data_IF_405644620733
#
_entry.id   IF_405644620733
#
_cell.length_a   1.000
_cell.length_b   1.000
_cell.length_c   1.000
_cell.angle_alpha   90.00
_cell.angle_beta   90.00
_cell.angle_gamma   90.00
#
_symmetry.space_group_name_H-M   'P 1'
#
loop_
_entity.id
_entity.type
_entity.pdbx_description
1 polymer ?
#
# COMPACT_ATOMS: atom_id res chain seq x y z
N UNK A 1 -9.13 8.87 17.10
CA UNK A 1 -10.15 8.36 18.46
C UNK A 1 -10.23 6.72 18.29
N UNK A 2 -9.73 5.90 18.94
CA UNK A 2 -10.13 4.22 18.58
C UNK A 2 -11.53 4.12 19.29
N UNK A 3 -11.61 3.15 19.05
CA UNK A 3 -13.17 2.80 19.54
C UNK A 3 -12.77 2.08 20.86
N UNK A 4 -13.84 2.21 21.72
CA UNK A 4 -13.49 1.58 23.16
C UNK A 4 -13.78 0.01 23.03
N UNK A 5 -14.47 -0.63 22.12
CA UNK A 5 -14.69 -1.66 21.39
C UNK A 5 -13.42 -2.45 21.53
N UNK A 6 -12.98 -3.53 22.04
CA UNK A 6 -11.91 -4.68 21.14
C UNK A 6 -12.22 -5.45 20.33
N UNK A 7 -12.11 -4.81 19.08
CA UNK A 7 -11.91 -5.35 17.59
C UNK A 7 -11.08 -5.74 16.99
N UNK A 8 -11.50 -6.77 15.75
CA UNK A 8 -10.20 -6.63 14.84
C UNK A 8 -11.26 -6.67 13.12
N UNK A 9 -10.63 -6.44 12.20
CA UNK A 9 -11.09 -6.19 11.19
C UNK A 9 -10.53 -5.88 9.80
N UNK A 10 -10.97 -6.30 8.83
CA UNK A 10 -10.09 -6.11 7.48
C UNK A 10 -10.91 -5.44 6.34
N UNK A 11 -10.91 -5.12 5.75
CA UNK A 11 -11.31 -4.12 4.67
C UNK A 11 -10.18 -4.56 3.25
N UNK A 12 -10.94 -4.35 2.05
CA UNK A 12 -9.93 -4.39 0.77
C UNK A 12 -10.54 -3.32 -0.20
N UNK A 13 -9.73 -2.30 -0.39
CA UNK A 13 -10.21 -1.78 -1.81
C UNK A 13 -9.50 -2.00 -3.12
N UNK A 14 -10.06 -1.83 -3.86
CA UNK A 14 -9.23 -2.12 -5.55
C UNK A 14 -9.14 -0.25 -5.67
N UNK A 15 -7.73 -0.30 -6.03
CA UNK A 15 -7.33 1.06 -6.34
C UNK A 15 -7.78 1.37 -8.06
N UNK A 16 -7.87 2.45 -8.14
CA UNK A 16 -7.84 3.15 -9.76
C UNK A 16 -6.36 3.68 -10.21
N UNK A 17 -5.84 3.33 -11.11
CA UNK A 17 -4.90 3.67 -12.13
C UNK A 17 -4.48 4.72 -12.06
N UNK A 18 -3.25 5.73 -11.90
CA UNK A 18 -3.07 6.83 -12.33
C UNK A 18 -2.89 6.73 -14.49
N UNK A 19 -2.67 8.13 -15.07
CA UNK A 19 -2.26 7.90 -16.25
C UNK A 19 -1.26 6.90 -16.87
N UNK A 20 -0.35 6.90 -16.08
CA UNK A 20 1.09 6.00 -16.17
C UNK A 20 0.71 5.15 -15.63
N UNK A 21 -0.21 4.38 -15.34
CA UNK A 21 -0.81 2.87 -14.69
C UNK A 21 -0.64 2.62 -13.79
N UNK A 22 -0.14 3.86 -12.46
CA UNK A 22 0.57 3.69 -11.69
C UNK A 22 -0.70 3.36 -10.35
N UNK A 23 -0.65 3.33 -9.26
CA UNK A 23 -1.77 3.17 -8.64
C UNK A 23 -0.53 3.53 -7.03
N UNK A 24 -1.21 4.04 -5.75
CA UNK A 24 -0.57 4.14 -4.38
C UNK A 24 -1.11 3.97 -3.07
N UNK A 25 -0.41 4.24 -2.23
CA UNK A 25 -0.84 3.73 -1.12
C UNK A 25 -0.16 4.45 0.17
N UNK A 26 -0.99 5.56 0.96
CA UNK A 26 -0.61 6.69 1.82
C UNK A 26 -0.99 6.47 3.01
N UNK A 27 -0.05 6.30 4.21
CA UNK A 27 -0.10 6.72 5.73
C UNK A 27 0.45 8.02 6.18
N UNK A 28 -0.40 8.95 6.34
CA UNK A 28 0.25 9.87 7.58
C UNK A 28 0.17 9.76 9.37
N UNK A 29 0.68 10.32 9.52
CA UNK A 29 0.85 10.99 11.54
C UNK A 29 1.10 12.16 11.00
N UNK A 30 0.18 13.21 10.34
CA UNK A 30 0.30 14.66 10.87
C UNK A 30 0.95 15.16 12.48
N UNK A 31 0.80 14.41 13.42
CA UNK A 31 1.45 14.45 14.76
C UNK A 31 2.98 14.61 15.07
N UNK A 32 3.37 13.33 14.28
CA UNK A 32 4.79 13.21 14.08
C UNK A 32 4.91 13.70 12.66
N UNK A 33 4.41 14.56 11.73
CA UNK A 33 4.74 15.21 10.32
C UNK A 33 5.35 14.66 9.82
N UNK A 34 4.74 13.27 9.77
CA UNK A 34 5.48 11.92 8.77
C UNK A 34 4.34 11.65 7.71
N UNK A 35 4.79 11.21 6.37
CA UNK A 35 3.78 10.60 5.25
C UNK A 35 4.46 9.20 5.22
N UNK A 36 3.71 8.17 4.94
CA UNK A 36 4.79 6.89 3.84
C UNK A 36 3.87 6.76 3.05
N UNK A 37 4.61 6.55 1.55
CA UNK A 37 4.06 6.95 0.37
C UNK A 37 4.13 5.23 -0.14
N UNK A 38 3.92 4.54 -0.56
CA UNK A 38 4.18 3.57 -1.70
C UNK A 38 3.20 3.74 -3.17
N UNK A 39 3.89 4.11 -4.23
CA UNK A 39 3.66 4.03 -5.83
C UNK A 39 4.22 2.76 -6.43
N UNK A 40 3.39 2.12 -7.10
CA UNK A 40 3.28 0.36 -7.79
C UNK A 40 2.30 0.54 -9.25
N UNK A 41 3.15 -0.04 -9.80
CA UNK A 41 1.95 -0.80 -10.82
C UNK A 41 0.76 -1.41 -10.82
N UNK A 42 0.07 -0.90 -11.02
CA UNK A 42 -1.38 -1.08 -10.75
C UNK A 42 -1.97 -2.61 -11.04
N UNK A 43 -1.46 -2.90 -12.14
CA UNK A 43 -1.23 -4.26 -12.83
C UNK A 43 -1.10 -5.31 -12.33
N UNK A 44 -0.20 -4.96 -11.69
CA UNK A 44 0.63 -6.24 -10.77
C UNK A 44 0.09 -6.19 -9.21
N UNK A 45 -0.51 -5.01 -8.95
CA UNK A 45 -0.79 -5.26 -7.46
C UNK A 45 -1.84 -4.39 -7.77
N UNK A 46 -3.28 -4.73 -7.35
CA UNK A 46 -4.37 -4.21 -7.88
C UNK A 46 -5.35 -3.77 -6.58
N UNK A 47 -4.74 -4.27 -5.40
CA UNK A 47 -5.44 -4.37 -3.95
C UNK A 47 -4.72 -3.25 -2.78
N UNK A 48 -5.71 -2.29 -2.35
CA UNK A 48 -4.80 -2.09 -0.44
C UNK A 48 -5.55 -2.79 -0.13
N UNK A 49 -4.87 -3.44 0.84
CA UNK A 49 -5.73 -4.48 2.03
C UNK A 49 -5.66 -3.40 3.06
N UNK A 50 -6.40 -3.21 4.30
CA UNK A 50 -6.40 -2.79 5.33
C UNK A 50 -6.62 -3.84 6.38
N UNK A 51 -6.03 -3.41 7.18
CA UNK A 51 -6.54 -4.05 8.71
C UNK A 51 -5.99 -3.64 10.24
N UNK A 52 -7.29 -3.58 10.70
CA UNK A 52 -6.74 -3.40 11.93
C UNK A 52 -6.97 -3.74 13.17
N UNK A 53 -6.40 -4.07 14.21
CA UNK A 53 -6.22 -5.01 15.37
C UNK A 53 -6.82 -3.66 16.72
N UNK A 54 -7.49 -3.50 17.08
CA UNK A 54 -7.49 -2.98 19.17
C UNK A 54 -7.72 -4.27 19.84
N UNK A 55 -6.36 -4.51 20.52
CA UNK A 55 -6.60 -5.26 21.90
C UNK A 55 -7.64 -6.70 21.70
N UNK A 56 -8.15 -7.29 20.56
CA UNK A 56 -8.73 -8.22 20.42
C UNK A 56 -8.07 -9.28 20.55
N UNK A 57 -7.00 -9.38 19.91
CA UNK A 57 -5.99 -10.74 19.61
C UNK A 57 -5.65 -11.06 21.58
N UNK A 58 -5.53 -12.19 21.90
CA UNK A 58 -4.98 -12.63 23.22
C UNK A 58 -3.65 -13.74 23.18
N UNK A 59 -3.69 -13.78 22.33
CA UNK A 59 -2.60 -14.71 21.39
C UNK A 59 -1.06 -13.86 21.29
N UNK A 60 0.07 -13.85 21.30
CA UNK A 60 1.59 -13.26 21.11
C UNK A 60 1.47 -13.15 19.74
N UNK A 61 1.94 -12.31 19.34
CA UNK A 61 2.41 -10.97 19.87
C UNK A 61 1.09 -9.81 20.58
N UNK A 62 0.51 -10.51 20.18
CA UNK A 62 -1.12 -8.96 20.53
C UNK A 62 -1.17 -8.76 21.90
N UNK A 63 -1.30 -10.07 22.57
CA UNK A 63 -1.46 -9.53 24.07
C UNK A 63 -2.57 -9.63 24.86
N UNK A 64 -3.85 -8.82 24.12
CA UNK A 64 -4.95 -7.61 23.97
C UNK A 64 -4.28 -6.48 24.71
N UNK A 65 -3.33 -6.04 23.92
CA UNK A 65 -2.45 -4.90 24.39
C UNK A 65 -1.93 -4.02 22.98
N UNK A 66 -2.14 -4.62 22.18
CA UNK A 66 -1.57 -4.12 20.33
C UNK A 66 -2.89 -2.92 20.11
N UNK A 67 -2.45 -2.13 20.00
CA UNK A 67 -3.25 -1.42 18.45
C UNK A 67 -2.41 -1.03 17.08
N UNK A 68 -2.81 -1.66 16.20
CA UNK A 68 -2.37 -1.56 15.08
C UNK A 68 -2.88 -1.35 13.70
N UNK A 69 -2.57 -1.28 13.06
CA UNK A 69 -3.02 -0.35 11.33
C UNK A 69 -1.94 -1.11 10.73
N UNK A 70 -2.32 -2.22 9.47
CA UNK A 70 -1.16 -2.86 8.38
C UNK A 70 -2.15 -2.08 7.08
N UNK A 71 -1.42 -1.75 6.27
CA UNK A 71 -1.76 -0.85 5.00
C UNK A 71 -0.95 -1.99 4.23
N UNK A 72 -1.62 -2.77 3.06
CA UNK A 72 -0.73 -3.46 2.30
C UNK A 72 -1.65 -3.62 0.86
N UNK A 73 -0.52 -3.01 0.17
CA UNK A 73 -0.79 -3.32 -1.24
C UNK A 73 -0.23 -4.58 -1.63
N UNK A 74 -1.65 -5.02 -2.74
CA UNK A 74 -0.76 -6.81 -3.32
C UNK A 74 -2.02 -6.99 -4.22
N UNK A 75 -1.56 -8.11 -4.88
CA UNK A 75 -1.57 -8.62 -6.03
C UNK A 75 -3.18 -9.30 -5.92
N UNK A 76 -3.16 -9.83 -4.61
CA UNK A 76 -4.67 -10.63 -4.13
C UNK A 76 -5.65 -9.58 -2.61
N UNK A 77 -6.66 -9.74 -3.10
CA UNK A 77 -8.03 -9.06 -2.29
C UNK A 77 -7.76 -9.37 -1.15
N UNK A 78 -7.52 -10.29 -0.76
CA UNK A 78 -8.18 -10.83 0.78
C UNK A 78 -7.35 -11.95 0.99
N UNK A 79 -7.39 -12.13 2.31
CA UNK A 79 -6.41 -13.68 3.06
C UNK A 79 -7.23 -14.55 2.71
N UNK A 80 -7.45 -15.24 1.70
CA UNK A 80 -8.37 -16.43 1.40
C UNK A 80 -7.37 -17.62 1.07
N UNK A 81 -8.13 -18.76 0.82
CA UNK A 81 -7.07 -20.17 0.87
C UNK A 81 -6.69 -20.51 -0.77
N UNK A 82 -5.60 -20.79 -1.23
CA UNK A 82 -4.77 -20.78 -2.06
C UNK A 82 -6.07 -21.34 -3.31
N UNK A 83 -7.01 -22.86 -2.69
CA UNK A 83 -7.29 -22.88 -3.98
C UNK A 83 -8.67 -22.80 -3.81
N UNK A 84 -9.13 -21.35 -3.21
CA UNK A 84 -10.22 -20.81 -3.32
C UNK A 84 -9.73 -19.44 -4.34
N UNK A 85 -8.50 -19.34 -4.34
CA UNK A 85 -7.66 -17.83 -4.85
C UNK A 85 -7.93 -18.41 -6.63
N UNK A 86 -7.01 -19.58 -6.59
CA UNK A 86 -7.31 -20.21 -7.82
C UNK A 86 -8.53 -20.18 -8.73
N UNK A 87 -9.65 -20.46 -7.53
CA UNK A 87 -10.44 -21.38 -8.85
C UNK A 87 -11.62 -20.60 -8.76
N UNK A 88 -11.64 -19.06 -8.24
CA UNK A 88 -12.06 -18.10 -8.53
C UNK A 88 -12.13 -17.14 -9.92
N UNK A 89 -13.06 -16.52 -10.49
CA UNK A 89 -12.53 -15.41 -11.39
C UNK A 89 -12.29 -14.22 -10.77
N UNK A 90 -12.01 -12.94 -12.19
CA UNK A 90 -11.90 -11.93 -11.61
C UNK A 90 -12.54 -11.29 -9.82
N UNK A 91 -12.16 -10.43 -8.99
CA UNK A 91 -13.12 -9.94 -8.53
C UNK A 91 -12.77 -8.89 -8.81
N UNK A 92 -14.21 -7.57 -9.04
CA UNK A 92 -14.10 -6.27 -9.76
C UNK A 92 -13.84 -6.25 -10.61
N UNK A 93 -13.46 -6.94 -11.56
CA UNK A 93 -12.23 -6.80 -13.07
C UNK A 93 -11.14 -7.44 -12.99
N UNK A 94 -10.81 -7.40 -11.92
CA UNK A 94 -9.57 -7.42 -11.14
C UNK A 94 -9.00 -9.06 -11.33
N UNK A 95 -7.74 -9.15 -11.51
CA UNK A 95 -7.45 -10.81 -11.24
C UNK A 95 -6.41 -10.71 -9.91
N UNK A 96 -7.37 -12.10 -9.38
CA UNK A 96 -6.92 -12.32 -7.83
C UNK A 96 -5.58 -12.88 -8.10
N UNK A 97 -4.39 -13.22 -8.75
CA UNK A 97 -3.61 -13.93 -8.78
C UNK A 97 -2.67 -13.65 -10.20
N UNK A 98 -1.30 -13.97 -9.75
CA UNK A 98 -0.55 -13.89 -11.22
C UNK A 98 0.03 -15.43 -11.34
N UNK A 99 0.60 -15.93 -12.77
CA UNK A 99 0.99 -17.18 -12.72
C UNK A 99 2.51 -16.71 -13.63
N UNK A 100 3.49 -17.81 -12.87
CA UNK A 100 4.93 -17.53 -13.45
C UNK A 100 5.19 -18.62 -13.69
N UNK A 101 5.67 -19.05 -15.14
CA UNK A 101 6.39 -19.95 -15.70
C UNK A 101 7.40 -20.78 -14.94
N UNK A 102 7.48 -21.74 -15.04
CA UNK A 102 9.21 -22.21 -14.14
C UNK A 102 10.19 -21.85 -14.96
N UNK A 103 11.31 -21.12 -13.82
CA UNK A 103 11.97 -20.88 -14.27
C UNK A 103 12.44 -19.40 -15.06
N UNK A 104 10.71 -19.09 -14.66
CA UNK A 104 10.90 -16.91 -15.32
C UNK A 104 10.98 -16.37 -14.38
N UNK A 105 11.24 -15.13 -14.69
CA UNK A 105 11.77 -13.89 -13.44
C UNK A 105 10.27 -13.15 -13.50
N UNK A 106 9.93 -12.62 -12.67
CA UNK A 106 9.00 -11.01 -12.84
C UNK A 106 9.45 -10.18 -12.32
N UNK A 107 10.22 -9.08 -13.01
CA UNK A 107 10.72 -7.69 -11.67
C UNK A 107 9.10 -6.48 -11.94
N UNK A 108 8.94 -6.01 -10.60
CA UNK A 108 8.73 -5.20 -10.39
C UNK A 108 9.07 -4.28 -9.41
N UNK A 109 8.96 -2.86 -10.31
CA UNK A 109 9.51 -1.67 -10.01
C UNK A 109 8.29 -0.73 -9.04
N UNK A 110 8.38 -0.50 -7.53
CA UNK A 110 8.07 0.21 -7.09
C UNK A 110 8.50 1.16 -5.83
N UNK A 111 7.94 2.23 -5.15
CA UNK A 111 8.71 3.16 -4.80
C UNK A 111 7.92 2.86 -3.03
N UNK A 112 9.01 3.70 -1.99
CA UNK A 112 8.72 3.35 -0.80
C UNK A 112 9.34 4.68 -0.30
N UNK A 113 8.54 5.65 0.02
CA UNK A 113 8.91 7.33 -0.14
C UNK A 113 8.52 7.55 1.52
N UNK A 114 9.31 8.05 2.61
CA UNK A 114 8.96 8.78 3.87
C UNK A 114 9.17 10.43 3.60
N UNK A 115 8.32 10.87 3.51
CA UNK A 115 7.81 12.46 3.69
C UNK A 115 7.25 12.98 5.02
N UNK A 116 7.76 14.67 4.60
CA UNK A 116 7.76 15.56 6.27
C UNK A 116 6.19 15.71 5.89
N UNK A 117 5.90 16.17 6.59
CA UNK A 117 4.27 16.89 6.75
C UNK A 117 4.25 17.87 7.09
N UNK A 118 3.31 18.81 7.53
CA UNK A 118 2.89 19.66 8.51
C UNK A 118 1.79 19.03 9.12
N UNK A 119 1.73 19.48 10.52
CA UNK A 119 0.55 19.14 11.65
C UNK A 119 -0.71 18.78 11.29
N UNK A 120 -1.12 19.94 10.65
CA UNK A 120 -2.92 20.04 9.63
C UNK A 120 -2.84 19.37 8.65
N UNK A 121 -2.01 18.58 7.77
CA UNK A 121 -2.26 17.41 6.89
C UNK A 121 -3.45 16.72 6.97
N UNK A 122 -4.10 16.93 5.78
CA UNK A 122 -5.55 16.37 5.18
C UNK A 122 -5.72 14.71 4.77
N UNK A 123 -4.34 14.41 4.57
CA UNK A 123 -4.41 12.88 3.54
C UNK A 123 -3.76 13.72 2.16
N UNK A 124 -3.60 12.12 1.51
CA UNK A 124 -2.96 12.66 0.14
C UNK A 124 -4.43 12.55 -0.83
N UNK A 125 -4.41 12.73 -1.44
CA UNK A 125 -5.31 12.91 -2.88
C UNK A 125 -5.25 11.88 -4.09
N UNK A 126 -3.69 12.62 -4.90
CA UNK A 126 -3.35 12.02 -5.80
C UNK A 126 -2.15 12.09 -5.52
N UNK A 127 -1.03 11.25 -6.03
CA UNK A 127 0.20 11.79 -6.15
C UNK A 127 0.62 11.99 -8.33
N UNK A 128 1.49 12.84 -8.32
CA UNK A 128 1.96 13.11 -9.67
C UNK A 128 3.49 13.30 -9.64
N UNK A 129 3.83 12.05 -10.71
CA UNK A 129 5.35 12.21 -11.13
C UNK A 129 5.93 13.67 -12.43
N UNK A 130 6.25 14.20 -11.66
CA UNK A 130 6.95 15.06 -12.05
C UNK A 130 8.69 15.02 -12.27
N UNK A 131 9.66 15.58 -13.50
CA UNK A 131 10.80 15.49 -13.41
C UNK A 131 11.77 14.32 -12.72
N UNK A 132 10.83 13.60 -12.43
CA UNK A 132 11.63 11.95 -11.79
C UNK A 132 11.66 12.55 -9.96
N UNK A 133 10.27 13.33 -9.93
CA UNK A 133 10.06 13.63 -8.14
C UNK A 133 8.88 12.94 -8.32
N UNK A 134 8.46 12.57 -7.14
CA UNK A 134 7.00 11.96 -6.67
C UNK A 134 6.58 13.30 -5.70
N UNK A 135 5.70 13.90 -6.23
CA UNK A 135 4.80 15.02 -5.50
C UNK A 135 3.61 14.15 -5.10
N UNK A 136 3.25 14.06 -3.30
CA UNK A 136 1.87 14.30 -2.77
C UNK A 136 0.97 15.66 -2.33
N UNK A 137 -0.20 15.11 -3.30
CA UNK A 137 -0.80 16.37 -3.34
C UNK A 137 -1.80 16.12 -2.49
N UNK A 138 -1.83 17.32 -1.20
CA UNK A 138 -2.91 17.00 -0.39
C UNK A 138 -4.61 16.86 -0.37
N UNK A 139 -5.35 16.50 0.40
CA UNK A 139 -6.75 16.30 0.16
C UNK A 139 -7.51 17.47 0.52
N UNK A 140 -8.11 18.01 -0.63
CA UNK A 140 -9.11 19.45 -0.06
C UNK A 140 -8.17 21.08 -0.33
N UNK A 141 -7.06 20.56 -0.70
CA UNK A 141 -6.09 21.76 -0.91
C UNK A 141 -5.03 21.39 -1.78
N UNK A 142 -4.68 22.97 -1.83
CA UNK A 142 -3.79 22.90 -3.20
C UNK A 142 -2.06 22.72 -2.62
N UNK A 143 -1.82 22.52 -1.39
CA UNK A 143 -0.30 21.86 -0.82
C UNK A 143 0.01 20.47 -1.28
N UNK A 144 0.93 20.40 -1.47
CA UNK A 144 2.13 19.64 -1.56
C UNK A 144 3.06 19.08 -1.02
N UNK A 145 3.37 17.84 -1.17
CA UNK A 145 5.22 17.96 -0.31
C UNK A 145 5.56 16.98 -1.24
N UNK A 146 7.27 16.83 -1.67
CA UNK A 146 7.67 16.16 -2.36
C UNK A 146 8.79 15.02 -1.92
N UNK A 147 9.39 14.37 -2.62
CA UNK A 147 10.50 13.55 -2.15
C UNK A 147 11.85 14.39 -2.03
N UNK A 148 12.42 14.71 -0.94
CA UNK A 148 13.72 14.67 -0.50
C UNK A 148 14.59 14.08 -2.25
N UNK A 149 15.33 14.78 -2.79
CA UNK A 149 15.87 14.36 -4.59
C UNK A 149 16.55 13.07 -4.09
N UNK A 150 17.16 12.87 -2.86
CA UNK A 150 18.30 11.95 -2.21
C UNK A 150 17.71 10.60 -1.97
N UNK A 151 16.63 10.58 -1.71
CA UNK A 151 15.77 9.00 -1.32
C UNK A 151 15.25 8.12 -2.27
N UNK A 152 15.76 7.62 -3.19
CA UNK A 152 15.30 6.57 -3.89
C UNK A 152 15.48 5.21 -3.27
N UNK A 153 14.60 4.66 -2.33
CA UNK A 153 15.11 2.90 -2.66
C UNK A 153 14.56 2.25 -3.76
N UNK A 154 15.22 1.90 -5.13
CA UNK A 154 14.95 0.86 -5.77
C UNK A 154 15.81 -0.30 -5.27
N UNK A 155 14.94 -1.12 -5.59
CA UNK A 155 14.71 -2.65 -5.45
C UNK A 155 15.27 -3.08 -6.42
N UNK A 156 16.19 -2.92 -7.24
CA UNK A 156 17.29 -3.96 -7.88
C UNK A 156 17.42 -5.24 -7.61
N UNK A 157 16.79 -6.48 -7.74
CA UNK A 157 16.90 -7.91 -7.42
C UNK A 157 17.99 -7.93 -9.04
N UNK A 158 18.94 -8.37 -9.03
CA UNK A 158 19.72 -8.70 -9.96
C UNK A 158 19.02 -10.42 -10.24
N UNK A 159 19.23 -10.40 -11.98
CA UNK A 159 18.76 -12.02 -12.22
C UNK A 159 19.19 -12.83 -11.66
N UNK A 160 18.95 -14.41 -10.70
CA UNK A 160 19.74 -15.25 -10.67
C UNK A 160 20.09 -15.92 -11.85
N UNK A 161 21.51 -15.80 -11.90
CA UNK A 161 22.39 -16.58 -13.36
C UNK A 161 22.14 -17.93 -13.17
N UNK A 162 21.64 -19.06 -14.30
CA UNK A 162 21.40 -19.75 -13.96
C UNK A 162 22.65 -21.09 -13.94
#
# INVERSE_FOLDING_TARGET
MYPEEFCAFGATALLEPDEEGCAFTAVSNPRLGLLLVYVFPREAFPWTSLWFEHKASDFLPYNGKTTTWGVEFGSVAQPVKLMETLTAGPLLGAPRFGTLPALHTIEVNYQALLLKVPSDWQGVEHIEHRDGETIAWETGSNRSVTTPSDWRISTTTAPSTP
#
